data_IF_015535321082
#
_entry.id   IF_015535321082
#
_cell.length_a   1.000
_cell.length_b   1.000
_cell.length_c   1.000
_cell.angle_alpha   90.00
_cell.angle_beta   90.00
_cell.angle_gamma   90.00
#
_symmetry.space_group_name_H-M   'P 1'
#
loop_
_entity.id
_entity.type
_entity.pdbx_description
1 polymer ?
#
# COMPACT_ATOMS: atom_id res chain seq x y z
N UNK A 1 -47.66 -7.11 -4.51
CA UNK A 1 -46.70 -7.39 -3.42
C UNK A 1 -46.07 -9.19 -3.78
N UNK A 2 -45.43 -8.99 -4.95
CA UNK A 2 -45.57 -10.72 -5.00
C UNK A 2 -43.62 -11.07 -5.60
N UNK A 3 -42.70 -9.83 -5.56
CA UNK A 3 -41.61 -10.69 -6.00
C UNK A 3 -40.39 -10.06 -5.01
N UNK A 4 -40.66 -10.74 -4.22
CA UNK A 4 -39.27 -10.42 -2.90
C UNK A 4 -39.12 -12.45 -2.94
N UNK A 5 -39.27 -13.48 -2.94
CA UNK A 5 -38.61 -14.49 -3.36
C UNK A 5 -37.21 -14.68 -3.52
N UNK A 6 -36.09 -14.19 -3.48
CA UNK A 6 -35.16 -14.42 -4.35
C UNK A 6 -34.12 -15.19 -2.61
N UNK A 7 -33.44 -16.34 -3.15
CA UNK A 7 -32.74 -17.40 -2.11
C UNK A 7 -31.62 -16.63 -2.16
N UNK A 8 -31.08 -16.53 -0.94
CA UNK A 8 -29.46 -15.96 -0.69
C UNK A 8 -28.29 -16.50 -2.07
N UNK A 9 -28.98 -18.06 -2.26
CA UNK A 9 -27.75 -18.63 -3.17
C UNK A 9 -28.21 -17.69 -4.19
N UNK A 10 -29.20 -17.61 -5.04
CA UNK A 10 -29.24 -16.79 -6.34
C UNK A 10 -29.05 -15.58 -6.22
N UNK A 11 -29.23 -14.71 -5.45
CA UNK A 11 -28.32 -13.40 -5.18
C UNK A 11 -26.46 -13.52 -5.57
N UNK A 12 -26.18 -14.02 -4.76
CA UNK A 12 -24.61 -14.60 -4.20
C UNK A 12 -24.20 -15.18 -5.81
N UNK A 13 -25.21 -16.39 -6.42
CA UNK A 13 -24.70 -16.54 -7.62
C UNK A 13 -24.59 -15.39 -8.92
N UNK A 14 -26.09 -14.56 -8.38
CA UNK A 14 -25.84 -13.05 -9.71
C UNK A 14 -24.92 -12.26 -9.75
N UNK A 15 -24.49 -12.06 -8.46
CA UNK A 15 -23.42 -11.27 -7.98
C UNK A 15 -22.02 -11.32 -8.37
N UNK A 16 -21.81 -13.01 -7.73
CA UNK A 16 -20.62 -13.49 -8.77
C UNK A 16 -20.11 -13.30 -10.04
N UNK A 17 -21.34 -13.85 -10.44
CA UNK A 17 -21.57 -13.82 -12.34
C UNK A 17 -21.34 -12.33 -12.66
N UNK A 18 -21.50 -11.76 -12.14
CA UNK A 18 -21.65 -9.94 -12.44
C UNK A 18 -20.52 -10.03 -11.95
N UNK A 19 -19.83 -9.64 -11.13
CA UNK A 19 -18.32 -9.50 -10.98
C UNK A 19 -17.48 -10.03 -11.72
N UNK A 20 -17.31 -11.40 -12.38
CA UNK A 20 -16.60 -12.16 -12.92
C UNK A 20 -16.71 -11.46 -13.90
N UNK A 21 -18.21 -11.09 -14.67
CA UNK A 21 -18.22 -10.32 -16.21
C UNK A 21 -17.62 -9.46 -16.36
N UNK A 22 -17.68 -8.29 -15.31
CA UNK A 22 -17.64 -6.65 -15.22
C UNK A 22 -16.29 -6.47 -14.28
N UNK A 23 -15.59 -7.30 -13.62
CA UNK A 23 -14.34 -7.01 -12.58
C UNK A 23 -13.24 -7.17 -14.05
N UNK A 24 -13.03 -6.42 -14.72
CA UNK A 24 -11.43 -6.75 -15.38
C UNK A 24 -10.69 -6.16 -14.33
N UNK A 25 -9.75 -6.95 -13.91
CA UNK A 25 -8.47 -5.85 -12.66
C UNK A 25 -7.47 -5.85 -14.08
N UNK A 26 -6.68 -4.43 -13.38
CA UNK A 26 -5.63 -3.69 -14.12
C UNK A 26 -5.22 -4.57 -14.89
N UNK A 27 -4.85 -4.92 -16.13
CA UNK A 27 -3.75 -5.64 -16.64
C UNK A 27 -2.56 -5.81 -15.75
N UNK A 28 -2.09 -6.78 -15.60
CA UNK A 28 -0.42 -7.14 -14.88
C UNK A 28 -0.49 -6.60 -13.19
N UNK A 29 -2.01 -6.72 -12.56
CA UNK A 29 -1.97 -6.58 -11.54
C UNK A 29 -0.97 -7.74 -10.70
N UNK A 30 -1.85 -9.16 -11.46
CA UNK A 30 -0.74 -10.20 -10.71
C UNK A 30 0.49 -10.14 -10.05
N UNK A 31 1.24 -9.90 -11.39
CA UNK A 31 2.68 -9.64 -11.66
C UNK A 31 3.21 -8.50 -10.65
N UNK A 32 2.07 -7.37 -10.46
CA UNK A 32 2.69 -6.45 -9.74
C UNK A 32 2.59 -6.94 -8.29
N UNK A 33 1.71 -7.82 -7.63
CA UNK A 33 1.63 -8.16 -6.42
C UNK A 33 2.29 -8.81 -6.08
N UNK A 34 3.04 -9.89 -7.10
CA UNK A 34 3.52 -10.32 -7.04
C UNK A 34 5.75 -9.80 -6.88
N UNK A 35 5.61 -9.46 -8.02
CA UNK A 35 7.09 -8.84 -8.30
C UNK A 35 7.27 -7.58 -8.49
N UNK A 36 6.40 -6.17 -8.25
CA UNK A 36 6.30 -5.32 -7.79
C UNK A 36 7.32 -4.05 -7.08
N UNK A 37 7.40 -4.91 -6.07
CA UNK A 37 8.07 -4.21 -4.95
C UNK A 37 9.59 -4.49 -4.95
N UNK A 38 10.14 -5.72 -5.53
CA UNK A 38 11.14 -6.16 -4.98
C UNK A 38 11.91 -6.48 -6.05
N UNK A 39 13.03 -6.38 -6.59
CA UNK A 39 13.77 -7.04 -7.77
C UNK A 39 15.16 -8.06 -6.68
N UNK A 40 15.26 -9.55 -7.02
CA UNK A 40 16.65 -9.94 -6.46
C UNK A 40 17.93 -9.30 -6.73
N UNK A 41 17.60 -8.56 -8.01
CA UNK A 41 19.47 -7.48 -8.57
C UNK A 41 19.49 -6.66 -7.75
N UNK A 42 18.41 -6.01 -6.75
CA UNK A 42 18.77 -5.23 -5.75
C UNK A 42 19.92 -5.67 -4.69
N UNK A 43 19.83 -7.08 -4.68
CA UNK A 43 20.90 -7.67 -3.68
C UNK A 43 21.55 -8.32 -3.83
N UNK A 44 22.15 -8.09 -5.40
CA UNK A 44 23.06 -9.23 -5.53
C UNK A 44 24.20 -10.08 -4.72
N UNK A 45 24.67 -9.17 -3.89
CA UNK A 45 25.86 -9.25 -2.71
C UNK A 45 25.21 -10.22 -1.65
N UNK A 46 24.36 -10.28 -1.72
CA UNK A 46 23.46 -10.80 -0.75
C UNK A 46 23.06 -12.54 -1.28
N UNK A 47 23.47 -12.72 -2.74
CA UNK A 47 23.26 -13.83 -3.75
C UNK A 47 21.38 -13.92 -3.68
N UNK A 48 20.85 -12.38 -4.44
CA UNK A 48 19.89 -12.53 -4.75
C UNK A 48 18.66 -13.44 -4.50
N UNK A 49 18.37 -13.21 -3.37
CA UNK A 49 17.20 -13.56 -2.46
C UNK A 49 16.01 -13.69 -3.34
N UNK A 50 15.17 -14.83 -3.60
CA UNK A 50 13.64 -14.52 -3.88
C UNK A 50 13.01 -13.64 -3.59
N UNK A 51 12.67 -13.84 -2.09
CA UNK A 51 11.97 -13.16 -1.26
C UNK A 51 12.64 -12.07 -0.75
N UNK A 52 12.25 -10.32 -0.37
CA UNK A 52 13.11 -9.62 0.47
C UNK A 52 13.11 -10.09 1.68
N UNK A 53 13.89 -9.70 2.08
CA UNK A 53 14.79 -10.40 3.58
C UNK A 53 13.97 -9.28 4.32
N UNK A 54 13.54 -9.68 6.00
CA UNK A 54 13.19 -8.79 6.62
C UNK A 54 14.67 -8.03 7.61
N UNK A 55 14.49 -7.07 7.27
CA UNK A 55 15.23 -6.09 8.11
C UNK A 55 15.05 -4.97 8.87
N UNK A 56 15.30 -5.80 10.18
CA UNK A 56 14.62 -5.10 11.53
C UNK A 56 15.62 -4.40 12.65
N UNK A 57 16.95 -4.22 11.70
CA UNK A 57 17.85 -3.00 12.15
C UNK A 57 17.19 -1.99 12.72
N UNK A 58 17.56 -1.24 13.33
CA UNK A 58 17.28 0.18 13.80
C UNK A 58 17.73 1.48 13.35
N UNK A 59 19.02 1.08 12.72
CA UNK A 59 20.40 2.60 12.21
C UNK A 59 21.35 1.51 11.14
N UNK A 60 21.59 1.79 10.61
CA UNK A 60 23.04 1.30 9.81
C UNK A 60 23.82 1.74 9.41
N UNK A 61 25.20 0.87 9.29
CA UNK A 61 26.42 1.33 9.18
C UNK A 61 26.85 2.79 8.04
N UNK A 62 27.04 3.93 8.46
CA UNK A 62 27.47 4.80 7.23
C UNK A 62 28.66 4.98 6.83
N UNK A 63 29.07 5.03 5.28
CA UNK A 63 30.26 4.91 4.96
C UNK A 63 31.25 5.99 5.12
N UNK A 64 30.74 7.38 5.46
CA UNK A 64 31.00 8.43 5.65
C UNK A 64 29.71 9.41 6.85
N UNK A 65 29.92 10.50 7.37
CA UNK A 65 29.36 10.58 8.34
C UNK A 65 27.86 11.53 7.22
N UNK A 66 27.11 11.24 7.58
CA UNK A 66 25.92 11.82 6.76
C UNK A 66 25.68 10.99 5.29
N UNK A 67 26.26 9.65 4.67
CA UNK A 67 26.31 9.09 3.57
C UNK A 67 25.88 7.59 3.62
N UNK A 68 24.80 7.19 3.62
CA UNK A 68 24.42 6.12 3.80
C UNK A 68 22.97 6.00 3.04
N UNK A 69 22.53 4.76 2.04
CA UNK A 69 21.06 4.74 1.77
C UNK A 69 20.44 3.95 2.78
N UNK A 70 20.35 4.34 4.02
CA UNK A 70 19.71 3.73 5.40
C UNK A 70 20.85 4.05 6.14
N UNK A 71 20.23 5.43 7.30
CA UNK A 71 20.83 5.47 8.54
C UNK A 71 20.06 5.46 9.58
N UNK A 72 18.50 5.57 9.26
CA UNK A 72 17.71 4.86 10.93
C UNK A 72 16.45 4.45 9.99
N UNK A 73 15.94 3.12 10.78
CA UNK A 73 14.55 2.63 10.27
C UNK A 73 13.48 3.31 10.13
N UNK A 74 13.37 4.43 11.00
CA UNK A 74 12.43 5.49 11.16
C UNK A 74 11.96 6.22 9.85
N UNK A 75 13.27 6.48 9.42
CA UNK A 75 13.51 6.99 7.86
C UNK A 75 13.09 6.24 6.60
N UNK A 76 13.92 5.59 6.90
CA UNK A 76 14.35 4.46 5.84
C UNK A 76 14.13 3.01 6.21
N UNK A 77 13.76 2.18 5.62
CA UNK A 77 13.95 0.54 6.05
C UNK A 77 13.96 -0.34 4.69
N UNK A 78 14.64 -1.00 4.18
CA UNK A 78 14.78 -1.99 3.02
C UNK A 78 12.63 -2.67 2.93
N UNK A 79 12.96 -3.53 4.13
CA UNK A 79 11.31 -4.01 3.71
C UNK A 79 10.41 -3.38 3.85
N UNK A 80 10.33 -1.81 3.97
CA UNK A 80 8.92 -1.33 4.09
C UNK A 80 9.28 -0.57 2.84
N UNK A 81 10.72 -0.24 1.85
CA UNK A 81 10.84 0.15 0.89
C UNK A 81 10.13 -0.84 -0.31
N UNK A 82 10.28 -1.41 -0.26
CA UNK A 82 9.42 -3.04 -0.96
C UNK A 82 8.20 -2.80 -0.92
N UNK A 83 7.79 -2.66 -0.27
CA UNK A 83 6.31 -2.96 0.04
C UNK A 83 5.43 -1.10 -0.11
N UNK A 84 6.27 0.15 -0.09
CA UNK A 84 6.15 1.15 -0.70
C UNK A 84 6.24 0.87 -1.96
N UNK A 85 6.87 0.17 -2.47
CA UNK A 85 7.07 0.23 -4.44
C UNK A 85 6.12 -0.96 -5.00
N UNK A 86 5.99 -1.31 -4.20
CA UNK A 86 4.92 -2.81 -4.47
C UNK A 86 3.12 -1.90 -4.63
N UNK A 87 3.02 -0.83 -3.14
CA UNK A 87 1.82 -0.24 -3.10
C UNK A 87 1.59 1.01 -4.16
N UNK A 88 2.59 1.92 -4.96
CA UNK A 88 2.68 2.56 -5.53
C UNK A 88 2.62 2.12 -7.02
N UNK A 89 3.13 0.88 -7.13
CA UNK A 89 2.71 0.37 -9.00
C UNK A 89 1.09 0.11 -8.84
N UNK A 90 1.01 -0.41 -7.87
CA UNK A 90 -0.54 -1.16 -7.93
C UNK A 90 -1.92 0.00 -8.13
N UNK A 91 -1.31 1.11 -7.19
CA UNK A 91 -2.61 2.36 -7.20
C UNK A 91 -1.95 3.23 -8.47
N UNK A 92 -0.71 2.96 -9.60
CA UNK A 92 -0.28 3.59 -10.44
C UNK A 92 0.02 4.86 -9.84
N UNK A 93 0.56 4.62 -9.07
CA UNK A 93 1.60 6.06 -8.35
C UNK A 93 3.00 6.01 -8.49
N UNK A 94 3.28 7.33 -8.11
CA UNK A 94 5.33 7.82 -8.40
C UNK A 94 5.71 7.42 -7.17
N UNK A 95 4.68 7.40 -5.69
CA UNK A 95 5.39 7.32 -4.72
C UNK A 95 4.31 6.96 -3.57
N UNK A 96 4.60 6.10 -2.74
CA UNK A 96 3.80 5.18 -1.83
C UNK A 96 4.69 5.78 -0.18
N UNK A 97 3.66 5.98 0.93
CA UNK A 97 4.49 6.01 2.53
C UNK A 97 3.42 5.18 3.21
N UNK A 98 4.27 4.31 3.61
CA UNK A 98 3.60 3.28 4.53
C UNK A 98 3.66 3.50 5.79
N UNK A 99 2.33 3.95 6.48
CA UNK A 99 2.01 4.27 8.12
C UNK A 99 1.76 3.05 9.16
N UNK A 100 1.64 3.19 10.52
CA UNK A 100 1.40 2.39 11.39
C UNK A 100 0.03 1.67 11.47
N UNK A 101 -1.05 2.84 10.97
CA UNK A 101 -2.61 2.70 10.70
C UNK A 101 -3.07 3.64 9.40
N UNK A 102 -4.40 3.35 9.28
CA UNK A 102 -5.08 4.58 8.12
C UNK A 102 -5.19 5.99 8.86
N UNK A 103 -5.18 6.07 10.48
CA UNK A 103 -5.38 7.69 10.69
C UNK A 103 -4.05 7.90 10.95
N UNK A 104 -2.92 7.17 11.32
CA UNK A 104 -1.29 7.93 11.30
C UNK A 104 -1.13 8.33 9.94
N UNK A 105 -1.75 7.76 8.59
CA UNK A 105 -1.73 8.62 7.49
C UNK A 105 -2.84 9.34 7.06
N UNK A 106 -3.71 9.45 7.48
CA UNK A 106 -4.47 10.39 8.07
C UNK A 106 -3.66 11.68 8.56
N UNK A 107 -3.38 11.43 9.28
CA UNK A 107 -2.43 12.57 10.40
C UNK A 107 -1.44 12.97 10.07
N UNK A 108 -1.07 12.39 9.38
CA UNK A 108 0.33 13.01 8.38
C UNK A 108 0.07 13.89 7.00
N UNK A 109 -1.17 13.63 6.25
CA UNK A 109 -1.76 14.56 5.43
C UNK A 109 -2.58 15.44 6.36
N UNK A 110 -3.02 15.35 7.19
CA UNK A 110 -3.43 16.80 7.87
C UNK A 110 -2.35 17.89 8.31
N UNK A 111 -1.27 17.25 8.51
CA UNK A 111 0.18 17.50 9.20
C UNK A 111 0.81 18.56 8.13
N UNK A 112 0.25 18.54 6.92
CA UNK A 112 0.47 19.49 5.02
C UNK A 112 -0.23 21.13 5.61
N UNK A 113 -0.78 20.68 6.23
CA UNK A 113 -2.23 22.10 6.11
C UNK A 113 -1.29 23.29 6.98
N UNK A 114 -2.07 24.33 7.03
CA UNK A 114 -1.60 25.35 8.03
C UNK A 114 -2.66 25.99 8.74
N UNK A 115 -2.71 26.67 10.21
CA UNK A 115 -3.47 27.01 10.18
C UNK A 115 -4.64 27.94 9.64
N UNK A 116 -5.42 27.94 9.29
CA UNK A 116 -7.28 28.50 8.86
C UNK A 116 -7.04 27.82 7.29
N UNK A 117 -6.56 27.03 7.05
CA UNK A 117 -6.89 25.95 5.77
C UNK A 117 -8.32 25.59 6.14
N UNK A 118 -8.49 25.06 4.97
CA UNK A 118 -10.19 24.48 5.24
C UNK A 118 -10.62 23.19 4.56
N UNK A 119 -10.69 22.36 4.85
CA UNK A 119 -10.92 20.84 4.59
C UNK A 119 -12.42 20.35 3.62
N UNK A 120 -12.47 19.80 2.91
CA UNK A 120 -13.87 19.76 1.85
C UNK A 120 -13.81 17.80 2.33
N UNK A 121 -14.79 17.17 2.62
CA UNK A 121 -15.13 15.91 2.92
C UNK A 121 -16.52 15.42 2.52
N UNK A 122 -16.41 14.02 2.43
CA UNK A 122 -17.64 13.74 2.33
C UNK A 122 -18.81 13.69 3.43
N UNK A 123 -19.67 13.52 3.33
CA UNK A 123 -20.79 12.90 4.10
C UNK A 123 -20.76 12.45 5.06
N UNK A 124 -20.49 10.77 4.25
CA UNK A 124 -20.49 9.38 4.79
C UNK A 124 -18.65 8.96 4.96
N UNK A 125 -18.00 8.97 5.81
CA UNK A 125 -16.78 8.73 6.22
C UNK A 125 -16.54 7.59 7.18
N UNK A 126 -15.47 7.23 7.35
CA UNK A 126 -14.80 6.17 8.50
C UNK A 126 -15.17 7.03 9.87
N UNK A 127 -15.57 6.50 10.65
CA UNK A 127 -16.39 6.99 11.92
C UNK A 127 -15.06 7.34 12.39
N UNK A 128 -13.89 7.17 12.71
CA UNK A 128 -12.38 6.99 13.45
C UNK A 128 -11.60 8.53 12.89
N UNK A 129 -12.51 9.13 11.55
CA UNK A 129 -12.10 10.59 10.64
C UNK A 129 -12.41 11.57 11.67
N UNK A 130 -13.46 11.08 12.82
CA UNK A 130 -13.87 12.38 13.54
C UNK A 130 -13.51 12.45 14.74
#
# INVERSE_FOLDING_TARGET
>A
MKNFELTFAEVTKEAVDYIADHFHPFNGIETIVTHGGFDPSDLEDLGRPVAPPISLATTFQQLTPGVAKYDYSRAGNFSRECLERCIAKLENGEHCSVFSSGLAALGALVQLLSAGDHIVAFDDLYGGEW
#
